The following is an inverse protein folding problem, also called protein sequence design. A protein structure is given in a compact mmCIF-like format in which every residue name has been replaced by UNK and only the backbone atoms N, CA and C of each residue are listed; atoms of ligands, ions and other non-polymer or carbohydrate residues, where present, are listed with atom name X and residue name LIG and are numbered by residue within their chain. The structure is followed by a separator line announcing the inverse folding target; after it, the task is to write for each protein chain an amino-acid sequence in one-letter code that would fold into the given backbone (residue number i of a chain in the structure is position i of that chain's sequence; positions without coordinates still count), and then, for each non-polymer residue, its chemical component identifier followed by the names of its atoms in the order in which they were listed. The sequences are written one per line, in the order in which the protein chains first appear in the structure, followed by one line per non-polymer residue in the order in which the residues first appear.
data_IF_119122945741
#
_entry.id   IF_119122945741
#
_cell.length_a   1.000
_cell.length_b   1.000
_cell.length_c   1.000
_cell.angle_alpha   90.00
_cell.angle_beta   90.00
_cell.angle_gamma   90.00
#
_symmetry.space_group_name_H-M   'P 1'
#
loop_
_entity.id
_entity.type
_entity.pdbx_description
1 polymer ?
#
# COMPACT_ATOMS: atom_id res chain seq x y z
N UNK A 1 7.87 -9.96 -10.95
CA UNK A 1 8.54 -8.97 -10.41
C UNK A 1 9.41 -7.98 -10.70
N UNK A 2 10.68 -8.57 -11.23
CA UNK A 2 11.72 -7.27 -11.46
C UNK A 2 11.61 -6.46 -12.92
N UNK A 3 10.50 -7.14 -13.52
CA UNK A 3 10.35 -6.57 -14.78
C UNK A 3 9.56 -5.50 -14.39
N UNK A 4 8.77 -5.31 -13.43
CA UNK A 4 7.88 -4.03 -12.76
C UNK A 4 8.78 -3.10 -12.63
N UNK A 5 9.37 -3.54 -11.68
CA UNK A 5 10.87 -2.34 -11.21
C UNK A 5 11.50 -1.84 -12.25
N UNK A 6 12.24 -2.85 -13.39
CA UNK A 6 12.48 -2.67 -14.45
C UNK A 6 11.35 -1.48 -15.40
N UNK A 7 9.97 -1.75 -15.96
CA UNK A 7 9.48 -0.96 -16.57
C UNK A 7 8.94 0.79 -15.74
N UNK A 8 9.01 0.30 -14.38
CA UNK A 8 8.73 1.77 -13.81
C UNK A 8 10.44 2.25 -13.53
N UNK A 9 11.52 2.02 -14.38
CA UNK A 9 12.57 2.81 -14.26
C UNK A 9 13.39 2.71 -13.05
N UNK A 10 12.74 1.99 -11.95
CA UNK A 10 12.90 2.29 -10.26
C UNK A 10 14.46 1.35 -10.13
N UNK A 11 15.48 1.69 -9.52
CA UNK A 11 16.49 1.01 -9.04
C UNK A 11 16.49 0.16 -7.63
N UNK A 12 16.34 -0.81 -7.77
CA UNK A 12 16.10 -1.76 -6.34
C UNK A 12 17.13 -1.11 -5.30
N UNK A 13 18.04 -1.01 -5.26
CA UNK A 13 18.66 -0.46 -4.07
C UNK A 13 18.16 1.39 -3.41
N UNK A 14 17.23 1.83 -4.22
CA UNK A 14 16.71 2.88 -4.05
C UNK A 14 15.04 2.81 -3.57
N UNK A 15 14.91 1.64 -3.68
CA UNK A 15 13.34 1.43 -2.84
C UNK A 15 13.47 2.23 -1.45
N UNK A 16 12.50 2.56 -1.05
CA UNK A 16 12.12 3.05 0.37
C UNK A 16 10.40 2.51 0.91
N UNK A 17 9.74 2.70 0.12
CA UNK A 17 8.85 1.92 0.54
C UNK A 17 8.05 1.12 -0.69
N UNK A 18 6.83 0.30 -0.37
CA UNK A 18 5.85 0.13 -0.94
C UNK A 18 4.33 0.33 -0.18
N UNK A 19 3.43 1.15 -1.64
CA UNK A 19 2.34 1.00 -1.03
C UNK A 19 1.57 0.13 -1.64
N UNK A 20 0.51 -0.58 -1.12
CA UNK A 20 -0.44 -1.34 -1.80
C UNK A 20 -2.05 -1.86 -1.31
N UNK A 21 -2.65 -1.53 -1.97
CA UNK A 21 -4.17 -2.41 -1.15
C UNK A 21 -4.39 -3.37 -0.36
N UNK A 22 -3.31 -4.12 -0.31
CA UNK A 22 -2.62 -5.07 0.48
C UNK A 22 -3.70 -6.71 0.17
N UNK A 23 -4.51 -6.50 -0.63
CA UNK A 23 -5.34 -7.58 -0.76
C UNK A 23 -5.04 -9.14 -0.41
N UNK A 24 -4.17 -9.77 -1.15
CA UNK A 24 -3.18 -10.42 -1.42
C UNK A 24 -2.43 -10.70 0.56
N UNK A 25 -1.75 -9.69 0.78
CA UNK A 25 -0.94 -9.28 2.25
C UNK A 25 -2.37 -9.54 3.30
N UNK A 26 -3.64 -9.53 3.35
CA UNK A 26 -4.48 -9.44 3.44
C UNK A 26 -5.10 -10.99 4.40
N UNK A 27 -5.03 -11.72 3.48
CA UNK A 27 -5.26 -13.69 3.23
C UNK A 27 -4.17 -14.41 3.28
N UNK A 28 -2.67 -13.66 3.74
CA UNK A 28 -1.47 -13.95 4.20
C UNK A 28 -0.91 -14.30 2.63
N UNK A 29 -1.06 -14.24 1.69
CA UNK A 29 -0.23 -14.37 0.55
C UNK A 29 0.80 -13.92 0.57
N UNK A 30 1.93 -14.80 0.29
CA UNK A 30 3.41 -14.56 0.33
C UNK A 30 3.36 -14.32 -1.26
N UNK A 31 2.52 -14.75 -2.24
CA UNK A 31 2.85 -14.43 -3.68
C UNK A 31 2.18 -12.62 -4.01
N UNK A 32 2.30 -12.09 -2.98
CA UNK A 32 2.12 -10.65 -3.45
C UNK A 32 3.25 -9.97 -3.35
N UNK A 33 3.34 -8.30 -3.99
CA UNK A 33 4.08 -8.20 -4.52
C UNK A 33 5.35 -7.52 -3.00
N UNK A 34 4.52 -7.72 -1.89
CA UNK A 34 5.36 -7.20 -0.95
C UNK A 34 6.00 -8.19 -0.20
N UNK A 35 5.43 -9.40 -0.69
CA UNK A 35 5.87 -11.01 0.10
C UNK A 35 7.25 -11.53 -0.71
N UNK A 36 6.56 -11.23 -2.18
CA UNK A 36 8.10 -11.25 -2.68
C UNK A 36 9.35 -10.56 -2.42
N UNK A 37 8.91 -9.34 -2.61
CA UNK A 37 9.77 -8.28 -2.39
C UNK A 37 10.65 -8.54 -1.24
N UNK A 38 9.93 -9.00 0.16
CA UNK A 38 10.98 -9.59 1.44
C UNK A 38 11.72 -10.69 1.28
N UNK A 39 11.02 -11.33 0.25
CA UNK A 39 12.06 -13.33 0.63
C UNK A 39 13.40 -12.69 -0.76
N UNK A 40 12.95 -11.69 -1.32
CA UNK A 40 13.90 -11.72 -2.47
C UNK A 40 15.45 -11.15 -1.58
N UNK A 41 16.48 -11.09 -1.58
CA UNK A 41 17.76 -10.49 -0.70
C UNK A 41 18.35 -9.50 -1.77
N UNK A 42 18.02 -9.13 -3.14
CA UNK A 42 18.58 -7.73 -3.68
C UNK A 42 17.50 -6.59 -2.89
N UNK A 43 16.36 -6.68 -2.29
CA UNK A 43 15.63 -5.79 -2.07
C UNK A 43 16.33 -5.25 -0.38
N UNK A 44 16.32 -3.69 -0.27
CA UNK A 44 16.98 -3.40 0.57
C UNK A 44 15.49 -3.50 1.87
N UNK A 45 15.70 -3.51 2.98
CA UNK A 45 14.33 -3.19 4.52
C UNK A 45 13.55 -1.97 3.43
N UNK A 46 12.29 -2.04 3.89
CA UNK A 46 11.72 -0.93 2.88
C UNK A 46 10.52 -0.84 3.94
N UNK A 47 9.79 0.32 3.87
CA UNK A 47 7.93 0.58 4.81
C UNK A 47 7.14 -0.17 3.57
N UNK A 48 6.30 -0.92 4.31
CA UNK A 48 5.47 -1.48 3.89
C UNK A 48 4.00 -0.59 4.13
N UNK A 49 3.22 0.13 3.29
CA UNK A 49 1.99 0.67 3.42
C UNK A 49 0.29 0.12 3.06
N UNK A 50 -0.37 -0.04 3.96
CA UNK A 50 -1.54 -0.39 3.39
C UNK A 50 -2.52 0.57 3.14
N UNK A 51 -3.14 0.76 1.34
CA UNK A 51 -4.24 1.45 1.47
C UNK A 51 -5.45 1.80 2.45
N UNK A 52 -5.28 2.71 3.20
CA UNK A 52 -6.26 3.53 4.22
C UNK A 52 -7.92 3.19 3.45
N UNK A 53 -7.44 3.96 2.70
CA UNK A 53 -9.34 3.55 2.03
C UNK A 53 -9.89 2.42 1.82
N UNK A 54 -9.13 1.51 1.32
CA UNK A 54 -9.71 0.49 1.28
C UNK A 54 -10.09 -0.47 2.65
N UNK A 55 -9.18 -0.13 3.68
CA UNK A 55 -9.39 -0.86 5.17
C UNK A 55 -10.29 -0.02 5.26
N UNK A 56 -10.68 1.19 5.35
CA UNK A 56 -12.04 1.82 6.43
C UNK A 56 -13.12 1.60 4.99
N UNK A 57 -12.90 0.76 3.80
CA UNK A 57 -14.26 0.76 3.26
C UNK A 57 -14.68 -0.61 3.88
N UNK A 58 -13.83 -1.64 3.85
CA UNK A 58 -14.12 -2.82 4.85
C UNK A 58 -14.87 -2.68 5.60
N UNK A 59 -13.94 -1.94 6.87
CA UNK A 59 -14.31 -1.33 8.22
C UNK A 59 -15.84 -1.42 8.09
N UNK A 60 -16.08 -0.14 7.49
CA UNK A 60 -17.27 0.80 7.06
C UNK A 60 -18.49 -0.42 6.96
N UNK A 61 -18.33 -1.38 6.03
CA UNK A 61 -19.28 -2.41 5.91
C UNK A 61 -18.98 -3.14 6.77
N UNK A 62 -18.60 -3.71 7.77
CA UNK A 62 -18.68 -4.87 8.45
C UNK A 62 -18.75 -4.29 9.68
N UNK A 63 -18.78 -2.65 10.06
CA UNK A 63 -19.39 -2.20 11.37
C UNK A 63 -20.27 -1.69 11.08
N UNK A 64 -21.06 -1.28 10.00
CA UNK A 64 -21.73 -0.19 9.30
C UNK A 64 -21.44 1.24 10.31
N UNK A 65 -20.16 2.00 10.14
CA UNK A 65 -19.98 3.23 10.56
C UNK A 65 -19.96 4.01 9.25
N UNK A 66 -19.92 5.28 9.27
CA UNK A 66 -20.01 6.07 8.39
C UNK A 66 -18.04 6.81 8.35
N UNK A 67 -17.33 5.63 8.03
CA UNK A 67 -15.90 6.23 7.99
C UNK A 67 -15.27 6.88 6.98
N UNK A 68 -15.81 6.81 5.66
CA UNK A 68 -15.43 6.95 4.46
C UNK A 68 -15.23 8.45 4.08
N UNK A 69 -16.55 9.30 4.55
CA UNK A 69 -16.45 10.48 4.80
C UNK A 69 -15.05 11.61 5.44
N UNK A 70 -14.95 11.29 6.46
CA UNK A 70 -14.05 11.95 7.18
C UNK A 70 -12.44 11.49 6.46
N UNK A 71 -12.50 9.78 5.91
CA UNK A 71 -11.33 9.56 5.57
C UNK A 71 -11.11 10.44 3.66
N UNK A 72 -12.18 11.02 3.14
CA UNK A 72 -11.81 11.29 1.91
C UNK A 72 -12.02 12.56 2.14
N UNK A 73 -12.06 13.32 3.09
CA UNK A 73 -12.01 14.89 3.73
C UNK A 73 -10.56 14.73 4.21
N UNK A 74 -9.72 13.72 4.55
CA UNK A 74 -8.40 14.57 5.19
C UNK A 74 -7.25 13.74 4.00
N UNK A 75 -7.90 12.50 2.82
CA UNK A 75 -6.63 12.27 1.91
C UNK A 75 -7.06 14.10 0.53
N UNK A 76 -8.08 14.22 0.78
CA UNK A 76 -8.06 15.61 -0.11
C UNK A 76 -7.82 16.73 0.62
N UNK A 77 -7.76 16.72 1.76
CA UNK A 77 -6.79 17.76 2.75
C UNK A 77 -5.42 17.95 1.87
N UNK A 78 -4.56 16.79 2.45
CA UNK A 78 -3.55 16.34 2.10
C UNK A 78 -2.90 16.51 0.79
N UNK A 79 -3.78 16.05 0.19
CA UNK A 79 -3.42 16.29 -1.59
C UNK A 79 -3.34 17.78 -2.23
N UNK A 80 -4.66 18.55 -1.26
CA UNK A 80 -4.66 20.03 -1.74
C UNK A 80 -3.66 20.74 -0.90
N UNK A 81 -2.71 20.53 -0.29
CA UNK A 81 -1.62 21.33 0.25
C UNK A 81 -1.90 22.16 1.30
N UNK A 82 -3.11 22.54 1.75
CA UNK A 82 -3.52 22.90 2.85
C UNK A 82 -3.45 22.74 3.95
N UNK A 83 -2.12 22.16 4.83
CA UNK A 83 -1.36 21.69 5.84
C UNK A 83 -0.66 23.28 6.55
#
# INVERSE_FOLDING_TARGET
MMAAFAKANLPIPKLTAIATDGAPAMIGSVNGLVGLCKADQTFPEFWNFHYIIHREQLVSKSLNLYVMKPVMEIVNYIRTGKA
#
